data_IF_402093158126
#
_entry.id   IF_402093158126
#
_cell.length_a   1.000
_cell.length_b   1.000
_cell.length_c   1.000
_cell.angle_alpha   90.00
_cell.angle_beta   90.00
_cell.angle_gamma   90.00
#
_symmetry.space_group_name_H-M   'P 1'
#
loop_
_entity.id
_entity.type
_entity.pdbx_description
1 polymer ?
#
# COMPACT_ATOMS: atom_id res chain seq x y z
N UNK A 1 44.36 -18.20 12.94
CA UNK A 1 43.14 -18.77 12.38
C UNK A 1 42.04 -19.49 13.54
N UNK A 2 41.10 -18.66 13.31
CA UNK A 2 39.80 -19.31 12.97
C UNK A 2 39.43 -20.15 14.22
N UNK A 3 37.87 -20.54 14.83
CA UNK A 3 36.77 -19.69 14.42
C UNK A 3 36.15 -19.70 15.45
N UNK A 4 35.03 -19.26 15.75
CA UNK A 4 33.62 -19.62 16.61
C UNK A 4 32.73 -18.94 17.15
N UNK A 5 32.54 -17.58 16.32
CA UNK A 5 31.48 -16.73 16.71
C UNK A 5 30.36 -16.91 15.81
N UNK A 6 29.42 -17.88 16.55
CA UNK A 6 28.04 -18.05 16.01
C UNK A 6 26.97 -16.64 15.59
N UNK A 7 26.92 -16.57 14.72
CA UNK A 7 25.89 -15.28 14.08
C UNK A 7 24.80 -15.53 14.45
N UNK A 8 24.25 -14.44 15.10
CA UNK A 8 23.16 -13.81 15.83
C UNK A 8 22.19 -14.58 14.81
N UNK A 9 21.14 -14.93 15.42
CA UNK A 9 19.72 -15.56 15.11
C UNK A 9 19.24 -14.94 14.20
N UNK A 10 18.62 -15.10 12.86
CA UNK A 10 17.69 -15.30 12.18
C UNK A 10 16.33 -14.08 12.80
N UNK A 11 16.78 -13.08 12.24
CA UNK A 11 15.59 -11.70 12.59
C UNK A 11 14.32 -12.51 11.93
N UNK A 12 13.47 -12.82 12.22
CA UNK A 12 12.37 -12.63 11.62
C UNK A 12 12.08 -11.65 10.64
N UNK A 13 12.40 -11.44 9.46
CA UNK A 13 12.01 -10.53 8.66
C UNK A 13 10.33 -10.64 8.23
N UNK A 14 9.59 -9.68 9.25
CA UNK A 14 7.87 -9.23 8.95
C UNK A 14 7.63 -9.22 7.48
N UNK A 15 6.98 -10.43 6.87
CA UNK A 15 7.00 -10.03 5.62
C UNK A 15 5.67 -8.70 5.58
N UNK A 16 5.91 -8.01 4.33
CA UNK A 16 5.64 -6.60 3.88
C UNK A 16 4.07 -6.88 4.63
N UNK A 17 3.46 -7.76 4.01
CA UNK A 17 2.14 -8.14 4.48
C UNK A 17 1.30 -7.76 5.39
N UNK A 18 2.67 -8.47 6.24
CA UNK A 18 1.82 -8.13 7.84
C UNK A 18 1.70 -6.56 8.10
N UNK A 19 2.22 -5.85 7.68
CA UNK A 19 2.46 -4.65 8.14
C UNK A 19 1.87 -3.48 7.39
N UNK A 20 1.83 -3.71 5.96
CA UNK A 20 0.82 -2.74 5.08
C UNK A 20 -0.31 -3.43 5.00
N UNK A 21 -1.51 -2.41 5.09
CA UNK A 21 -2.68 -2.94 5.77
C UNK A 21 -3.83 -3.07 3.88
N UNK A 22 -4.36 -4.22 3.68
CA UNK A 22 -5.27 -4.15 2.31
C UNK A 22 -6.16 -3.08 2.50
N UNK A 23 -6.43 -1.96 3.63
CA UNK A 23 -7.88 -1.25 2.86
C UNK A 23 -7.28 -0.20 4.14
N UNK A 24 -6.96 1.22 3.74
CA UNK A 24 -7.13 2.90 4.21
C UNK A 24 -8.27 3.48 3.85
N UNK A 25 -8.46 3.83 5.08
CA UNK A 25 -9.74 5.05 5.68
C UNK A 25 -9.74 6.50 5.58
N UNK A 26 -9.90 7.22 4.02
CA UNK A 26 -9.12 8.28 3.95
C UNK A 26 -10.59 9.40 4.07
N UNK A 27 -11.58 8.94 4.65
CA UNK A 27 -12.50 10.19 4.70
C UNK A 27 -12.32 11.36 5.08
N UNK A 28 -11.60 11.88 5.76
CA UNK A 28 -11.03 12.97 6.12
C UNK A 28 -10.53 14.05 5.02
N UNK A 29 -10.04 13.55 4.35
CA UNK A 29 -9.65 14.04 2.56
C UNK A 29 -11.05 15.18 2.60
N UNK A 30 -12.32 14.47 2.63
CA UNK A 30 -13.34 15.15 2.23
C UNK A 30 -13.62 15.97 0.68
N UNK A 31 -13.33 15.07 -0.08
CA UNK A 31 -12.76 14.47 -1.73
C UNK A 31 -14.72 15.03 -2.00
N UNK A 32 -15.16 15.95 -3.03
CA UNK A 32 -16.69 16.07 -3.73
C UNK A 32 -16.31 15.11 -4.95
N UNK A 33 -17.40 14.35 -5.17
CA UNK A 33 -17.21 13.85 -6.28
C UNK A 33 -18.07 14.11 -7.59
N UNK A 34 -17.46 14.20 -8.63
CA UNK A 34 -16.21 13.70 -8.80
C UNK A 34 -14.71 14.31 -8.42
N UNK A 35 -13.91 13.68 -8.41
CA UNK A 35 -12.59 13.86 -8.35
C UNK A 35 -10.98 13.71 -9.35
N UNK A 36 -10.47 13.98 -9.56
CA UNK A 36 -9.03 13.69 -10.27
C UNK A 36 -7.99 13.03 -9.31
N UNK A 37 -7.35 12.04 -9.70
CA UNK A 37 -6.08 11.60 -8.84
C UNK A 37 -5.29 12.86 -8.29
N UNK A 38 -4.87 14.12 -8.74
CA UNK A 38 -4.31 15.31 -9.40
C UNK A 38 -4.94 15.89 -7.55
N UNK A 39 -6.30 15.91 -7.56
CA UNK A 39 -7.38 16.43 -6.25
C UNK A 39 -7.13 15.06 -5.35
N UNK A 40 -6.60 14.21 -5.51
CA UNK A 40 -6.82 12.88 -4.09
C UNK A 40 -5.47 13.35 -3.69
N UNK A 41 -4.42 13.49 -4.86
CA UNK A 41 -3.18 13.93 -3.88
C UNK A 41 -2.42 14.74 -3.09
N UNK A 42 -3.79 15.93 -4.12
CA UNK A 42 -3.77 17.16 -2.98
C UNK A 42 -4.15 17.24 -1.92
N UNK A 43 -5.25 16.57 -1.41
CA UNK A 43 -5.78 16.09 -0.63
C UNK A 43 -4.99 15.39 0.35
N UNK A 44 -4.59 14.71 0.31
CA UNK A 44 -3.51 14.04 0.72
C UNK A 44 -2.62 14.69 1.97
N UNK A 45 -1.43 15.57 0.66
CA UNK A 45 -0.76 16.24 1.21
C UNK A 45 -0.86 17.19 2.24
N UNK A 46 -2.52 17.86 1.83
CA UNK A 46 -2.73 19.19 2.55
C UNK A 46 -3.15 18.26 3.70
N UNK A 47 -3.57 17.29 4.18
CA UNK A 47 -3.68 16.08 4.91
C UNK A 47 -2.92 15.04 5.98
N UNK A 48 -1.85 15.75 5.43
CA UNK A 48 -0.54 14.66 5.59
C UNK A 48 -0.59 13.87 7.23
N UNK A 49 -1.15 14.92 8.07
CA UNK A 49 -0.39 14.08 9.40
C UNK A 49 -2.15 13.38 9.83
N UNK A 50 -2.97 13.05 9.03
CA UNK A 50 -4.08 12.52 9.08
C UNK A 50 -4.40 11.14 8.40
N UNK A 51 -3.15 11.74 7.00
CA UNK A 51 -3.01 10.13 6.35
C UNK A 51 -1.72 9.17 6.92
N UNK A 52 -0.78 9.89 7.84
CA UNK A 52 0.19 8.70 8.80
C UNK A 52 -0.14 8.32 9.23
N UNK A 53 -1.43 9.16 10.57
CA UNK A 53 -2.28 8.68 11.21
C UNK A 53 -2.53 6.88 11.01
N UNK A 54 -3.01 7.22 9.63
CA UNK A 54 -3.82 6.46 8.86
C UNK A 54 -3.23 5.13 8.56
N UNK A 55 -2.38 5.76 7.78
CA UNK A 55 -1.01 4.54 7.36
C UNK A 55 -0.30 3.60 8.37
N UNK A 56 0.22 4.45 9.61
CA UNK A 56 0.89 3.64 10.44
C UNK A 56 2.10 4.96 11.11
N UNK A 57 2.16 4.46 11.65
CA UNK A 57 3.49 5.77 12.97
C UNK A 57 4.85 4.95 12.25
N UNK A 58 5.29 4.32 11.74
CA UNK A 58 6.42 3.82 11.21
C UNK A 58 6.72 4.44 9.98
N UNK A 59 5.87 4.95 9.37
CA UNK A 59 5.75 6.03 7.86
C UNK A 59 6.52 6.96 8.10
N UNK A 60 7.34 7.75 7.45
CA UNK A 60 8.19 8.44 7.41
C UNK A 60 7.76 9.46 6.00
N UNK A 61 7.19 10.55 5.60
CA UNK A 61 7.05 11.04 3.93
C UNK A 61 8.91 11.61 3.94
N UNK A 62 8.59 11.23 2.66
CA UNK A 62 9.93 11.76 2.08
C UNK A 62 10.04 12.57 1.08
N UNK A 63 8.68 12.60 0.35
CA UNK A 63 8.58 13.39 -0.90
C UNK A 63 7.17 13.49 -1.80
N UNK A 64 6.71 14.33 -2.88
CA UNK A 64 5.61 13.91 -3.49
C UNK A 64 6.27 14.10 -5.32
N UNK A 65 5.26 14.17 -5.94
CA UNK A 65 6.09 13.66 -7.81
C UNK A 65 7.76 13.51 -7.24
N UNK A 66 7.84 12.32 -6.38
CA UNK A 66 9.40 12.29 -6.69
C UNK A 66 10.01 11.48 -7.81
N UNK A 67 10.78 12.56 -8.34
CA UNK A 67 11.83 12.13 -9.76
C UNK A 67 12.36 11.50 -9.79
N UNK A 68 12.50 10.54 -10.58
CA UNK A 68 13.57 9.37 -10.92
C UNK A 68 13.60 9.42 -12.78
N UNK A 69 15.13 9.93 -12.99
CA UNK A 69 15.57 9.65 -13.66
C UNK A 69 16.29 8.23 -14.39
N UNK A 70 15.61 7.81 -15.11
CA UNK A 70 16.05 6.52 -15.83
C UNK A 70 16.54 6.81 -17.95
N UNK A 71 17.57 6.69 -17.50
CA UNK A 71 18.04 7.02 -18.90
C UNK A 71 18.53 8.12 -19.37
N UNK A 72 17.54 8.54 -20.34
CA UNK A 72 17.31 10.26 -21.06
C UNK A 72 15.81 10.41 -20.40
N UNK A 73 15.05 9.65 -19.89
CA UNK A 73 13.46 10.10 -19.29
C UNK A 73 13.45 10.18 -17.99
N UNK A 74 12.56 11.43 -17.80
CA UNK A 74 12.13 11.15 -16.21
C UNK A 74 10.64 10.89 -16.00
N UNK A 75 10.99 10.06 -14.92
CA UNK A 75 9.65 9.70 -14.29
C UNK A 75 9.50 10.26 -13.01
N UNK A 76 8.03 10.18 -12.18
CA UNK A 76 7.58 10.48 -11.09
C UNK A 76 6.64 9.45 -10.77
N UNK A 77 7.32 9.64 -9.19
CA UNK A 77 6.25 8.63 -8.75
C UNK A 77 5.21 9.37 -7.39
N UNK A 78 4.29 9.24 -7.77
CA UNK A 78 3.15 10.35 -6.81
C UNK A 78 3.67 10.66 -5.18
N UNK A 79 3.96 9.24 -4.49
CA UNK A 79 4.27 9.69 -3.21
C UNK A 79 5.60 8.70 -2.63
N UNK A 80 6.74 9.61 -2.08
CA UNK A 80 7.76 8.30 -1.72
C UNK A 80 7.49 8.72 0.20
N UNK A 81 7.80 7.62 0.82
CA UNK A 81 8.08 7.45 2.03
C UNK A 81 9.06 6.47 2.40
N UNK A 82 9.44 7.01 3.78
CA UNK A 82 10.66 5.32 4.40
C UNK A 82 9.68 4.98 5.56
N UNK A 83 10.16 3.63 5.71
CA UNK A 83 9.18 2.74 6.66
C UNK A 83 10.38 2.78 7.98
N UNK A 84 9.95 2.82 8.98
CA UNK A 84 11.43 2.90 10.25
C UNK A 84 11.46 1.38 10.03
N UNK A 85 10.47 0.12 10.51
CA UNK A 85 10.53 -0.93 10.99
C UNK A 85 11.00 -1.58 9.88
N UNK A 86 10.67 -1.53 8.63
CA UNK A 86 10.75 -2.43 7.24
C UNK A 86 12.53 -2.02 7.12
N UNK A 87 13.00 -0.74 7.31
CA UNK A 87 14.20 -0.15 7.27
C UNK A 87 14.00 0.05 4.94
N UNK A 88 13.26 0.32 4.55
CA UNK A 88 12.99 0.55 3.51
C UNK A 88 12.56 1.80 2.69
N UNK A 89 12.97 2.12 1.39
CA UNK A 89 11.73 3.24 0.69
C UNK A 89 10.84 2.87 0.40
N UNK A 90 9.52 3.72 0.68
CA UNK A 90 7.70 2.95 0.22
C UNK A 90 7.99 3.90 -1.15
N UNK A 91 7.04 3.37 -2.57
CA UNK A 91 7.14 4.26 -3.39
C UNK A 91 5.29 4.07 -3.24
N UNK A 92 4.83 5.02 -2.95
CA UNK A 92 3.21 4.80 -3.20
C UNK A 92 2.42 5.73 -4.73
N UNK A 93 1.90 4.70 -5.40
CA UNK A 93 1.07 5.23 -6.61
C UNK A 93 -0.75 5.12 -6.36
N UNK A 94 -1.02 6.55 -6.44
CA UNK A 94 -2.56 6.59 -6.19
C UNK A 94 -3.44 6.19 -7.57
N UNK A 95 -4.65 5.58 -7.30
CA UNK A 95 -5.38 5.35 -8.73
C UNK A 95 -6.92 5.60 -7.76
N UNK A 96 -7.54 6.33 -8.71
CA UNK A 96 -9.12 6.52 -8.53
C UNK A 96 -9.83 5.80 -9.15
N UNK A 97 -9.28 4.70 -9.86
CA UNK A 97 -10.04 3.59 -10.53
C UNK A 97 -9.63 2.33 -9.65
N UNK A 98 -10.42 1.27 -10.28
CA UNK A 98 -9.98 -0.25 -9.77
C UNK A 98 -8.84 -0.79 -10.23
N UNK A 99 -7.97 -1.50 -9.58
CA UNK A 99 -6.63 -1.60 -10.28
C UNK A 99 -6.62 -2.74 -11.29
N UNK A 100 -5.37 -2.82 -11.86
CA UNK A 100 -5.41 -2.95 -13.22
C UNK A 100 -3.98 -3.70 -13.39
N UNK A 101 -3.48 -4.41 -13.70
CA UNK A 101 -2.20 -5.73 -13.67
C UNK A 101 -1.06 -4.52 -13.97
N UNK A 102 -1.33 -3.30 -15.16
CA UNK A 102 -0.45 -2.65 -16.08
C UNK A 102 0.26 -1.68 -14.97
N UNK A 103 -0.42 -1.63 -13.68
CA UNK A 103 0.68 -0.96 -12.29
C UNK A 103 1.19 -1.70 -11.75
N UNK A 104 1.63 -2.85 -11.73
CA UNK A 104 2.47 -3.38 -11.43
C UNK A 104 3.79 -3.38 -12.11
N UNK A 105 3.36 -3.43 -13.39
CA UNK A 105 4.97 -2.85 -14.23
C UNK A 105 5.68 -1.25 -14.05
N UNK A 106 5.12 -0.43 -14.28
CA UNK A 106 4.88 0.63 -13.61
C UNK A 106 5.96 0.78 -12.33
N UNK A 107 5.08 -0.19 -11.11
CA UNK A 107 5.30 0.40 -10.29
C UNK A 107 6.75 -0.48 -9.95
N UNK A 108 6.77 -1.19 -10.49
CA UNK A 108 8.15 -2.37 -10.54
C UNK A 108 9.43 -1.72 -10.97
N UNK A 109 9.13 -0.88 -12.09
CA UNK A 109 10.20 -0.09 -12.76
C UNK A 109 10.61 1.00 -11.74
N UNK A 110 9.48 1.49 -11.23
CA UNK A 110 10.04 2.47 -9.86
C UNK A 110 10.73 1.97 -8.47
N UNK A 111 10.33 0.92 -8.25
CA UNK A 111 10.89 0.17 -7.39
C UNK A 111 12.74 -0.09 -8.09
N UNK A 112 12.78 -0.67 -9.01
CA UNK A 112 14.25 -1.05 -9.40
C UNK A 112 15.06 0.32 -9.43
N UNK A 113 14.80 1.67 -10.40
CA UNK A 113 15.20 2.54 -10.40
C UNK A 113 15.45 2.87 -8.63
N UNK A 114 14.69 3.41 -7.92
CA UNK A 114 15.03 3.55 -6.33
C UNK A 114 16.13 2.99 -5.84
N UNK A 115 15.76 1.59 -6.03
CA UNK A 115 16.80 0.59 -5.18
C UNK A 115 17.72 0.54 -5.78
N UNK A 116 17.90 0.91 -7.26
CA UNK A 116 19.25 1.62 -7.73
C UNK A 116 20.42 2.87 -7.53
N UNK A 117 19.62 3.47 -7.33
CA UNK A 117 19.53 4.82 -7.84
C UNK A 117 19.61 5.49 -5.97
N UNK A 118 19.10 5.70 -5.59
CA UNK A 118 18.69 6.81 -4.13
C UNK A 118 18.64 5.17 -2.78
N UNK A 119 17.83 4.20 -3.24
CA UNK A 119 18.55 2.95 -1.78
C UNK A 119 19.75 3.51 -1.30
N UNK A 120 20.08 3.46 0.15
CA UNK A 120 21.14 3.39 0.68
C UNK A 120 21.52 2.24 1.01
N UNK A 121 22.73 1.49 0.85
CA UNK A 121 23.35 0.47 1.30
C UNK A 121 23.12 -0.23 2.54
N UNK A 122 22.93 0.00 3.48
CA UNK A 122 21.90 -0.11 5.23
C UNK A 122 20.63 -0.58 4.93
N UNK A 123 19.57 -0.13 3.81
CA UNK A 123 18.41 0.07 3.50
C UNK A 123 18.05 -1.51 2.57
N UNK A 124 16.93 -2.32 3.28
CA UNK A 124 16.37 -3.15 2.74
C UNK A 124 15.55 -2.69 1.00
N UNK A 125 15.34 -3.67 0.28
CA UNK A 125 14.67 -3.21 -0.67
C UNK A 125 13.26 -2.45 -0.96
N UNK A 126 13.24 -1.53 -1.79
CA UNK A 126 12.08 -0.88 -1.76
C UNK A 126 10.59 -2.00 -1.71
N UNK A 127 9.80 -1.22 -1.16
CA UNK A 127 8.17 -1.29 -1.17
C UNK A 127 7.50 -0.94 -2.36
N UNK A 128 6.54 -1.60 -2.92
CA UNK A 128 5.48 -0.45 -3.55
C UNK A 128 4.33 -0.66 -2.76
N UNK A 129 3.40 0.41 -3.13
CA UNK A 129 2.26 0.48 -2.67
C UNK A 129 1.27 0.50 -3.80
N UNK A 130 0.23 0.18 -4.20
CA UNK A 130 -0.64 0.65 -5.34
C UNK A 130 -1.91 1.13 -4.35
N UNK A 131 -2.65 2.47 -4.16
CA UNK A 131 -3.52 2.67 -3.30
C UNK A 131 -4.85 3.24 -4.73
N UNK A 132 -5.44 2.04 -4.69
CA UNK A 132 -6.61 1.83 -5.75
C UNK A 132 -8.60 2.16 -4.71
N UNK A 133 -9.03 2.47 -5.79
CA UNK A 133 -10.81 2.65 -5.16
C UNK A 133 -11.12 1.35 -4.87
N UNK A 134 -10.80 0.45 -5.39
CA UNK A 134 -11.17 -0.70 -5.61
C UNK A 134 -9.99 -1.98 -5.83
N UNK A 135 -10.56 -3.19 -6.29
CA UNK A 135 -9.45 -4.05 -6.12
C UNK A 135 -10.31 -5.53 -6.60
N UNK A 136 -10.31 -5.67 -7.86
CA UNK A 136 -10.92 -6.78 -8.11
C UNK A 136 -9.93 -8.24 -7.24
N UNK A 137 -10.76 -9.05 -6.53
CA UNK A 137 -9.12 -9.96 -5.78
C UNK A 137 -9.42 -11.08 -7.02
N UNK A 138 -9.99 -11.44 -7.89
CA UNK A 138 -9.56 -12.78 -9.03
C UNK A 138 -8.42 -12.15 -9.93
N UNK A 139 -8.64 -10.77 -9.77
CA UNK A 139 -7.97 -10.15 -10.66
C UNK A 139 -6.33 -9.61 -10.16
N UNK A 140 -6.12 -9.32 -8.66
CA UNK A 140 -5.72 -9.62 -7.83
C UNK A 140 -4.85 -10.87 -7.68
N UNK A 141 -5.09 -11.74 -7.51
CA UNK A 141 -4.59 -13.20 -7.57
C UNK A 141 -3.90 -13.28 -8.92
N UNK A 142 -4.08 -13.47 -9.83
CA UNK A 142 -3.82 -13.71 -11.78
C UNK A 142 -2.58 -12.55 -11.79
N UNK A 143 -2.85 -11.08 -10.96
CA UNK A 143 -1.42 -10.24 -11.17
C UNK A 143 0.26 -10.35 -10.78
N UNK A 144 0.17 -11.48 -9.72
CA UNK A 144 1.57 -11.63 -9.09
C UNK A 144 2.33 -12.49 -10.16
N UNK A 145 3.65 -11.82 -10.78
CA UNK A 145 4.86 -12.68 -11.44
C UNK A 145 5.20 -13.85 -10.66
N UNK A 146 5.73 -14.93 -11.02
CA UNK A 146 6.62 -15.47 -10.44
C UNK A 146 7.69 -15.19 -9.50
N UNK A 147 8.40 -13.93 -10.01
CA UNK A 147 9.11 -13.17 -8.68
C UNK A 147 7.77 -12.34 -8.18
N UNK A 148 7.80 -12.57 -6.46
CA UNK A 148 7.33 -11.83 -5.41
C UNK A 148 7.92 -10.55 -5.61
N UNK A 149 7.49 -9.76 -6.37
CA UNK A 149 7.56 -8.26 -6.45
C UNK A 149 7.03 -7.57 -4.73
N UNK A 150 7.91 -7.08 -4.50
CA UNK A 150 7.51 -6.76 -3.26
C UNK A 150 6.42 -5.49 -3.41
N UNK A 151 5.24 -5.68 -4.17
CA UNK A 151 4.51 -4.41 -4.35
C UNK A 151 3.28 -4.98 -3.57
N UNK A 152 2.62 -4.24 -2.73
CA UNK A 152 0.89 -4.41 -2.27
C UNK A 152 -0.09 -3.76 -2.69
N UNK A 153 -0.91 -4.22 -3.16
CA UNK A 153 -2.19 -3.45 -3.83
C UNK A 153 -3.31 -3.64 -2.63
N UNK A 154 -3.51 -2.19 -2.67
CA UNK A 154 -4.60 -1.82 -1.23
C UNK A 154 -5.75 -0.77 -1.85
N UNK A 155 -6.92 -1.35 -0.88
CA UNK A 155 -8.05 -0.55 -1.02
C UNK A 155 -8.15 0.88 -0.63
N UNK A 156 -8.43 2.11 -0.47
CA UNK A 156 -9.28 3.29 0.19
C UNK A 156 -10.43 3.24 -0.06
N UNK A 157 -11.04 3.92 0.89
CA UNK A 157 -12.15 4.60 1.34
C UNK A 157 -12.34 6.37 1.70
N UNK A 158 -13.34 6.64 0.72
CA UNK A 158 -13.08 8.23 0.99
C UNK A 158 -14.75 8.42 2.28
N UNK A 159 -15.27 7.33 2.26
CA UNK A 159 -16.53 7.41 3.12
C UNK A 159 -17.01 6.28 3.75
N UNK A 160 -17.37 6.24 4.97
CA UNK A 160 -17.75 5.34 6.60
C UNK A 160 -19.55 4.83 5.61
N UNK A 161 -19.38 3.69 5.33
CA UNK A 161 -20.55 2.88 5.34
C UNK A 161 -21.14 3.14 6.70
N UNK A 162 -22.60 4.00 6.29
CA UNK A 162 -23.95 4.31 7.30
C UNK A 162 -23.78 2.83 8.30
N UNK A 163 -24.02 3.54 9.52
CA UNK A 163 -23.95 2.66 10.71
C UNK A 163 -25.41 1.26 10.88
N UNK A 164 -26.29 2.21 9.89
CA UNK A 164 -27.72 1.58 9.46
C UNK A 164 -27.16 0.54 9.17
N UNK A 165 -26.95 0.63 7.69
CA UNK A 165 -26.44 -0.46 6.44
C UNK A 165 -25.24 -1.70 7.44
N UNK A 166 -24.45 -0.88 8.02
CA UNK A 166 -23.65 -2.08 8.66
C UNK A 166 -24.11 -2.86 10.25
N UNK A 167 -25.35 -2.18 10.77
CA UNK A 167 -25.70 -3.13 11.85
C UNK A 167 -27.04 -4.01 10.78
N UNK A 168 -27.64 -3.69 9.86
CA UNK A 168 -28.30 -4.14 9.43
C UNK A 168 -27.56 -5.79 8.35
N UNK A 169 -26.25 -5.36 7.79
CA UNK A 169 -25.31 -6.61 7.11
C UNK A 169 -24.84 -7.66 8.29
N UNK A 170 -24.01 -6.96 9.68
CA UNK A 170 -24.07 -7.41 10.59
C UNK A 170 -25.57 -8.69 11.14
N UNK A 171 -26.65 -8.26 11.24
CA UNK A 171 -27.26 -8.98 11.81
C UNK A 171 -28.08 -10.31 10.39
N UNK A 172 -28.26 -9.95 9.37
CA UNK A 172 -28.10 -10.70 8.02
C UNK A 172 -27.27 -11.69 8.11
N UNK A 173 -26.01 -11.28 8.35
CA UNK A 173 -24.65 -12.18 8.73
C UNK A 173 -24.86 -13.50 10.33
N UNK A 174 -25.30 -12.96 10.86
CA UNK A 174 -25.56 -13.62 12.25
C UNK A 174 -26.71 -14.54 12.39
N UNK A 175 -27.94 -14.50 11.56
CA UNK A 175 -28.96 -15.11 10.91
C UNK A 175 -28.62 -16.64 10.26
N UNK A 176 -28.09 -16.02 9.26
CA UNK A 176 -27.52 -17.32 8.18
C UNK A 176 -26.81 -18.29 8.98
N UNK A 177 -25.66 -17.44 9.87
CA UNK A 177 -24.70 -18.46 11.06
C UNK A 177 -25.99 -19.28 11.92
N UNK A 178 -26.72 -18.66 12.34
CA UNK A 178 -27.39 -19.50 13.16
C UNK A 178 -28.63 -20.61 12.65
N UNK A 179 -29.02 -20.01 11.44
CA UNK A 179 -29.57 -20.99 10.18
C UNK A 179 -28.73 -22.29 9.79
N UNK A 180 -27.14 -22.10 9.85
CA UNK A 180 -26.84 -23.52 8.98
C UNK A 180 -26.16 -24.58 10.56
N UNK A 181 -26.55 -23.65 11.48
CA UNK A 181 -26.41 -24.43 12.86
C UNK A 181 -27.67 -25.35 13.25
N UNK A 182 -28.35 -24.52 12.93
CA UNK A 182 -30.06 -25.84 12.89
C UNK A 182 -30.40 -26.38 12.21
N UNK A 183 -29.63 -26.79 11.02
CA UNK A 183 -29.75 -27.33 9.95
C UNK A 183 -28.51 -28.53 9.69
N UNK A 184 -27.65 -28.60 10.95
CA UNK A 184 -26.68 -29.89 11.17
C UNK A 184 -27.24 -30.62 12.32
#
# INVERSE_FOLDING_TARGET
MLSDGKAPSAISQAAPANIIRDMYMLEFLDLPEPYREYDLKKAILKNMKKFLLEFGRDFIFMGEEYHLQVGKNDYYTDLIFFHRELQCLVAIELKIDDFKPEYLGKMQFYLEALDRDVKKPHENPSVGIILCKSKDEDVVEYAPSRNMSPTMISEYRTKLISKEILQKKLKELTEMVDEDKNSQ
#
